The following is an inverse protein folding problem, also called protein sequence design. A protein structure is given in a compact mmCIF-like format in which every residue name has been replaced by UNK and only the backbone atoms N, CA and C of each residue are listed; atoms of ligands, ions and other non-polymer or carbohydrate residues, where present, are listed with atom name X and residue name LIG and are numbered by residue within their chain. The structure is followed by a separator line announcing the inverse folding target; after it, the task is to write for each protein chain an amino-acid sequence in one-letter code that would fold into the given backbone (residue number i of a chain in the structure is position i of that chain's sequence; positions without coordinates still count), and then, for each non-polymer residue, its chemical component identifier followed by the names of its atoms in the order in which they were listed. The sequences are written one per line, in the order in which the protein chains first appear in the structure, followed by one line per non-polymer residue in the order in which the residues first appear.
data_IF_658823109788
#
_entry.id   IF_658823109788
#
_cell.length_a   1.000
_cell.length_b   1.000
_cell.length_c   1.000
_cell.angle_alpha   90.00
_cell.angle_beta   90.00
_cell.angle_gamma   90.00
#
_symmetry.space_group_name_H-M   'P 1'
#
loop_
_entity.id
_entity.type
_entity.pdbx_description
1 polymer ?
#
# COMPACT_ATOMS: atom_id res chain seq x y z
N UNK A 1 16.74 -0.08 11.63
CA UNK A 1 15.79 0.60 10.91
C UNK A 1 14.60 0.51 11.51
N UNK A 2 14.08 1.17 11.63
CA UNK A 2 12.33 1.63 12.85
C UNK A 2 11.46 1.37 11.32
N UNK A 3 10.78 -0.18 11.48
CA UNK A 3 10.15 -0.97 11.04
C UNK A 3 8.65 -0.01 10.08
N UNK A 4 8.77 1.38 10.56
CA UNK A 4 7.38 2.41 10.43
C UNK A 4 7.84 3.10 9.20
N UNK A 5 9.37 3.66 9.37
CA UNK A 5 10.18 4.51 8.24
C UNK A 5 10.21 3.32 6.77
N UNK A 6 10.63 1.83 7.27
CA UNK A 6 10.45 1.63 5.67
C UNK A 6 9.66 1.44 5.03
N UNK A 7 8.51 0.62 5.99
CA UNK A 7 6.61 0.59 5.73
C UNK A 7 6.44 2.05 4.43
N UNK A 8 6.86 3.16 5.20
CA UNK A 8 6.67 4.66 4.88
C UNK A 8 7.39 4.77 3.20
N UNK A 9 8.41 4.24 3.34
CA UNK A 9 9.77 4.20 2.00
C UNK A 9 8.98 3.68 1.07
N UNK A 10 8.68 2.15 1.18
CA UNK A 10 8.02 1.19 0.02
C UNK A 10 6.68 1.89 -0.42
N UNK A 11 5.84 2.74 0.79
CA UNK A 11 4.59 3.32 0.25
C UNK A 11 4.53 4.39 -0.46
N UNK A 12 6.40 5.23 -0.23
CA UNK A 12 5.93 6.21 -0.93
C UNK A 12 6.73 5.93 -2.33
N UNK A 13 7.33 4.97 -2.58
CA UNK A 13 7.86 4.15 -3.97
C UNK A 13 6.48 3.56 -4.42
N UNK A 14 5.97 3.10 -4.18
CA UNK A 14 4.64 2.64 -4.83
C UNK A 14 3.75 4.16 -5.01
N UNK A 15 3.73 4.66 -4.82
CA UNK A 15 2.86 5.85 -5.17
C UNK A 15 3.74 6.71 -5.99
N UNK A 16 5.13 6.85 -6.27
CA UNK A 16 6.08 7.50 -7.39
C UNK A 16 5.38 6.69 -8.56
N UNK A 17 5.61 4.93 -8.01
CA UNK A 17 5.33 4.00 -9.43
C UNK A 17 3.98 4.29 -10.13
N UNK A 18 3.02 4.04 -9.03
CA UNK A 18 1.75 4.25 -9.91
C UNK A 18 1.62 5.66 -10.67
N UNK A 19 2.03 6.85 -9.92
CA UNK A 19 2.21 8.12 -11.11
C UNK A 19 2.59 8.02 -11.95
N UNK A 20 3.82 7.11 -12.11
CA UNK A 20 4.41 7.28 -13.69
C UNK A 20 3.82 6.20 -14.01
N UNK A 21 2.24 5.52 -14.06
CA UNK A 21 1.65 4.75 -15.15
C UNK A 21 0.62 5.62 -15.90
N UNK A 22 0.30 5.15 -17.56
CA UNK A 22 -0.73 5.54 -17.93
C UNK A 22 -2.12 5.11 -16.88
N UNK A 23 -2.85 6.73 -17.06
CA UNK A 23 -4.12 6.34 -15.62
C UNK A 23 -5.12 5.26 -16.00
N UNK A 24 -5.04 4.74 -17.29
CA UNK A 24 -5.99 3.26 -18.08
C UNK A 24 -5.28 2.29 -17.02
N UNK A 25 -4.33 2.60 -16.65
CA UNK A 25 -3.56 1.74 -16.32
C UNK A 25 -2.96 1.70 -14.64
N UNK A 26 -4.03 2.46 -14.01
CA UNK A 26 -4.09 2.89 -12.31
C UNK A 26 -4.62 1.90 -11.84
N UNK A 27 -4.48 1.44 -10.50
CA UNK A 27 -5.35 0.51 -9.84
C UNK A 27 -6.94 0.81 -9.39
N UNK A 28 -7.72 0.10 -9.53
CA UNK A 28 -8.83 0.49 -9.27
C UNK A 28 -9.39 0.14 -7.61
N UNK A 29 -9.71 1.12 -7.11
CA UNK A 29 -10.48 1.11 -5.45
C UNK A 29 -11.70 0.08 -5.39
N UNK A 30 -11.79 -0.70 -5.27
CA UNK A 30 -13.76 -1.46 -5.09
C UNK A 30 -13.89 -1.02 -3.79
N UNK A 31 -15.74 -1.38 -3.66
CA UNK A 31 -16.19 -0.59 -2.72
C UNK A 31 -15.71 -1.29 -1.00
N UNK A 32 -14.84 -2.45 -0.98
CA UNK A 32 -14.31 -2.51 0.53
C UNK A 32 -12.95 -1.98 0.33
N UNK A 33 -12.64 -0.79 -0.22
CA UNK A 33 -11.07 -0.59 -0.19
C UNK A 33 -10.21 -1.21 -1.01
N UNK A 34 -10.36 -2.41 -1.50
CA UNK A 34 -9.73 -2.72 -2.21
C UNK A 34 -9.04 -2.53 -3.59
N UNK A 35 -7.60 -2.77 -3.76
CA UNK A 35 -7.21 -2.63 -4.58
C UNK A 35 -7.17 -3.67 -5.75
N UNK A 36 -7.43 -3.27 -7.03
CA UNK A 36 -7.77 -4.34 -8.35
C UNK A 36 -6.71 -3.46 -9.01
N UNK A 37 -5.29 -4.54 -9.84
CA UNK A 37 -4.98 -3.95 -10.47
C UNK A 37 -5.33 -4.36 -12.07
N UNK A 38 -4.81 -3.69 -13.19
CA UNK A 38 -5.55 -3.88 -14.57
C UNK A 38 -4.67 -4.86 -15.10
N UNK A 39 -5.10 -5.76 -16.18
CA UNK A 39 -4.53 -7.00 -17.15
C UNK A 39 -3.37 -6.07 -17.75
N UNK A 40 -3.26 -5.29 -17.96
CA UNK A 40 -2.63 -4.53 -18.82
C UNK A 40 -1.20 -3.74 -18.75
N UNK A 41 -1.10 -4.29 -16.90
CA UNK A 41 0.36 -3.87 -16.73
C UNK A 41 0.98 -4.88 -16.61
N UNK A 42 1.13 -6.14 -16.97
CA UNK A 42 1.44 -7.31 -16.89
C UNK A 42 3.00 -8.02 -16.85
N UNK A 43 3.59 -7.02 -17.61
CA UNK A 43 5.16 -7.49 -18.64
C UNK A 43 6.09 -6.53 -18.12
N UNK A 44 6.12 -6.00 -17.07
CA UNK A 44 7.38 -5.28 -16.83
C UNK A 44 7.92 -5.41 -15.44
N UNK A 45 8.83 -5.42 -14.76
CA UNK A 45 9.77 -5.81 -13.44
C UNK A 45 8.98 -4.65 -12.55
N UNK A 46 8.73 -3.29 -13.24
CA UNK A 46 7.95 -2.35 -12.38
C UNK A 46 6.15 -3.09 -11.70
N UNK A 47 6.15 -4.11 -12.56
CA UNK A 47 4.44 -4.63 -12.19
C UNK A 47 4.54 -5.33 -11.14
N UNK A 48 5.62 -6.48 -10.91
CA UNK A 48 5.96 -7.37 -9.89
C UNK A 48 6.06 -6.31 -8.46
N UNK A 49 6.61 -5.18 -8.40
CA UNK A 49 6.62 -4.53 -7.19
C UNK A 49 5.69 -3.79 -6.60
N UNK A 50 4.55 -3.06 -8.05
CA UNK A 50 3.17 -2.78 -7.95
C UNK A 50 2.32 -4.19 -7.27
N UNK A 51 2.61 -5.03 -7.64
CA UNK A 51 1.65 -6.16 -7.28
C UNK A 51 1.94 -6.78 -6.10
N UNK A 52 2.85 -6.63 -5.57
CA UNK A 52 3.70 -6.96 -4.04
C UNK A 52 3.15 -6.21 -3.51
N UNK A 53 3.17 -4.59 -3.56
CA UNK A 53 2.99 -3.52 -2.62
C UNK A 53 1.57 -3.95 -2.32
N UNK A 54 0.71 -3.77 -3.77
CA UNK A 54 -0.60 -4.14 -4.06
C UNK A 54 -1.30 -5.07 -2.86
N UNK A 55 -1.18 -6.49 -3.09
CA UNK A 55 -1.76 -7.37 -2.52
C UNK A 55 -1.11 -7.12 -0.77
N UNK A 56 -0.07 -7.17 -0.20
CA UNK A 56 0.50 -6.88 0.79
C UNK A 56 -0.41 -5.80 1.52
N UNK A 57 -1.23 -4.58 0.99
CA UNK A 57 -2.47 -3.55 1.19
C UNK A 57 -3.57 -4.14 1.84
N UNK A 58 -3.85 -5.15 0.49
CA UNK A 58 -4.78 -5.97 0.98
C UNK A 58 -5.20 -6.66 1.78
N UNK A 59 -4.30 -7.24 2.32
CA UNK A 59 -3.65 -8.35 3.49
C UNK A 59 -4.44 -7.16 4.76
N UNK A 60 -4.49 -6.21 4.70
CA UNK A 60 -4.89 -5.83 6.01
C UNK A 60 -6.41 -5.36 5.84
N UNK A 61 -6.93 -5.14 6.87
CA UNK A 61 -8.19 -4.71 7.61
C UNK A 61 -8.71 -3.51 6.95
N UNK A 62 -10.17 -3.54 6.51
CA UNK A 62 -10.64 -2.13 6.47
C UNK A 62 -10.10 -0.94 6.56
N UNK A 63 -10.11 -0.49 8.09
CA UNK A 63 -9.70 0.65 8.65
C UNK A 63 -8.56 1.19 8.14
N UNK A 64 -6.89 0.17 8.79
CA UNK A 64 -5.88 -0.23 8.33
C UNK A 64 -5.41 0.41 7.22
N UNK A 65 -6.32 -0.43 5.87
CA UNK A 65 -6.22 0.10 4.41
C UNK A 65 -6.41 1.43 4.34
N UNK A 66 -7.99 1.95 4.45
CA UNK A 66 -8.31 3.00 4.43
C UNK A 66 -7.42 4.50 5.15
N UNK A 67 -6.53 4.31 6.08
CA UNK A 67 -5.29 5.07 6.36
C UNK A 67 -4.39 5.27 5.61
N UNK A 68 -3.80 4.06 5.05
CA UNK A 68 -2.72 3.74 4.30
C UNK A 68 -3.11 4.43 2.71
N UNK A 69 -4.62 4.04 2.34
CA UNK A 69 -4.47 4.70 0.89
C UNK A 69 -4.79 6.31 1.12
N UNK A 70 -5.53 6.77 2.14
CA UNK A 70 -5.66 8.39 2.41
C UNK A 70 -4.68 8.72 2.76
N UNK A 71 -3.23 8.45 3.11
CA UNK A 71 -1.90 9.11 3.55
C UNK A 71 -1.15 8.76 2.30
N UNK A 72 -1.05 7.33 1.58
CA UNK A 72 0.21 7.23 1.09
C UNK A 72 -0.44 7.26 -0.34
N UNK A 73 -1.44 6.83 -0.82
CA UNK A 73 -1.85 6.70 -2.29
C UNK A 73 -2.77 8.01 -2.82
N UNK A 74 -2.53 8.75 -2.13
CA UNK A 74 -3.82 10.16 -2.62
C UNK A 74 -2.92 11.00 -3.62
N UNK A 75 -3.20 11.61 -4.92
CA UNK A 75 -2.63 12.51 -5.77
C UNK A 75 -1.73 13.85 -4.94
N UNK A 76 -2.73 13.93 -4.14
CA UNK A 76 -1.83 15.43 -3.06
C UNK A 76 -1.37 14.86 -2.06
N UNK A 77 -0.02 15.50 -1.57
CA UNK A 77 0.55 15.20 -0.26
C UNK A 77 -0.93 15.84 0.95
N UNK A 78 -0.75 14.97 1.34
CA UNK A 78 -1.66 15.31 2.83
C UNK A 78 -1.08 15.42 4.28
N UNK A 79 -1.49 15.88 4.87
CA UNK A 79 -1.17 16.32 6.34
C UNK A 79 -1.63 15.08 7.06
N UNK A 80 -1.24 14.48 8.54
CA UNK A 80 -1.83 13.70 9.23
C UNK A 80 -3.36 14.46 9.88
N UNK A 81 -2.91 15.80 10.09
CA UNK A 81 -4.60 16.43 10.34
C UNK A 81 -5.49 16.13 9.13
N UNK A 82 -5.52 16.63 8.15
CA UNK A 82 -6.43 16.43 6.42
C UNK A 82 -6.57 15.03 6.76
N UNK A 83 -5.71 14.29 6.65
CA UNK A 83 -6.09 12.50 6.66
C UNK A 83 -7.03 12.23 7.63
N UNK A 84 -7.12 12.23 8.75
CA UNK A 84 -7.71 11.46 10.01
C UNK A 84 -8.63 12.61 10.20
N UNK A 85 -8.99 13.84 9.71
CA UNK A 85 -9.93 14.67 10.04
C UNK A 85 -10.99 14.45 8.38
N UNK A 86 -10.52 14.02 7.27
CA UNK A 86 -11.26 13.44 6.22
C UNK A 86 -11.65 11.85 6.40
N UNK A 87 -11.13 11.21 6.73
CA UNK A 87 -11.89 9.82 7.44
C UNK A 87 -13.08 9.62 8.85
N UNK A 88 -13.08 10.80 9.26
CA UNK A 88 -13.81 10.86 10.38
C UNK A 88 -13.12 10.50 11.82
N UNK A 89 -11.53 10.13 12.15
CA UNK A 89 -11.36 9.85 13.25
C UNK A 89 -10.42 10.51 14.00
N UNK A 90 -10.05 10.60 15.29
CA UNK A 90 -9.78 11.15 16.42
C UNK A 90 -8.06 11.11 16.19
N UNK A 91 -7.32 12.33 16.28
CA UNK A 91 -5.94 12.48 16.05
C UNK A 91 -5.41 10.82 16.67
N UNK A 92 -5.77 10.45 18.06
CA UNK A 92 -5.29 9.00 19.17
C UNK A 92 -5.48 8.05 18.35
N UNK A 93 -6.75 8.18 17.67
CA UNK A 93 -7.11 6.86 17.06
C UNK A 93 -6.19 6.65 15.60
N UNK A 94 -6.44 7.35 14.74
CA UNK A 94 -5.41 7.67 13.70
C UNK A 94 -3.89 7.15 14.04
N UNK A 95 -3.13 7.80 14.81
CA UNK A 95 -1.53 7.63 15.19
C UNK A 95 -1.76 5.86 15.71
N UNK A 96 -2.61 5.22 16.14
CA UNK A 96 -2.44 3.62 16.61
C UNK A 96 -3.19 3.30 15.35
N UNK A 97 -4.01 3.82 14.67
CA UNK A 97 -4.17 2.78 13.10
C UNK A 97 -2.99 2.58 12.46
N UNK A 98 -2.68 3.89 11.85
CA UNK A 98 -1.32 4.28 11.71
C UNK A 98 -0.45 3.34 11.74
N UNK A 99 -0.02 3.44 12.47
CA UNK A 99 1.14 2.58 13.67
C UNK A 99 0.70 1.09 13.38
N UNK A 100 -0.03 0.52 13.48
CA UNK A 100 -0.59 -0.93 13.08
C UNK A 100 -0.76 -1.06 11.65
N UNK A 101 -1.29 -0.69 10.97
CA UNK A 101 -1.04 -0.64 9.33
C UNK A 101 -0.10 -0.60 9.07
N UNK A 102 1.03 0.05 9.26
CA UNK A 102 2.78 -0.06 9.10
C UNK A 102 2.96 -1.34 9.37
N UNK A 103 3.00 -1.51 10.29
CA UNK A 103 3.65 -2.69 10.69
C UNK A 103 2.76 -4.08 10.04
N UNK A 104 1.57 -3.88 9.93
CA UNK A 104 0.60 -5.55 9.42
C UNK A 104 0.95 -5.13 7.45
N UNK A 105 1.49 -4.02 7.02
CA UNK A 105 1.57 -3.39 5.47
C UNK A 105 2.94 -4.59 5.70
N UNK A 106 4.09 -3.99 6.34
CA UNK A 106 5.38 -4.44 6.07
C UNK A 106 5.64 -6.33 6.45
N UNK A 107 4.57 -6.56 7.64
CA UNK A 107 4.85 -7.77 8.09
C UNK A 107 4.26 -8.98 6.39
N UNK A 108 2.90 -8.35 5.79
CA UNK A 108 2.22 -9.00 4.65
C UNK A 108 3.33 -8.82 3.69
N UNK A 109 4.05 -7.60 3.62
CA UNK A 109 5.10 -7.54 1.61
C UNK A 109 6.05 -8.27 1.95
N UNK A 110 6.81 -8.76 3.46
CA UNK A 110 7.57 -9.83 3.20
C UNK A 110 7.37 -11.22 3.22
N UNK A 111 5.71 -11.40 3.88
CA UNK A 111 5.35 -12.79 3.35
C UNK A 111 5.39 -13.15 1.72
N UNK A 112 5.06 -11.92 1.27
CA UNK A 112 4.89 -12.12 -0.58
C UNK A 112 6.39 -12.19 -0.53
N UNK A 113 7.33 -11.61 -0.39
CA UNK A 113 8.49 -11.98 -0.67
C UNK A 113 9.36 -13.49 -0.67
N UNK A 114 8.93 -13.86 0.83
CA UNK A 114 9.10 -15.41 0.83
C UNK A 114 8.56 -16.26 -0.41
N UNK A 115 7.94 -16.12 -0.59
CA UNK A 115 6.61 -17.07 -1.20
C UNK A 115 7.37 -16.68 -2.91
N UNK A 116 8.09 -15.76 -3.24
CA UNK A 116 8.57 -15.39 -5.28
C UNK A 116 9.72 -16.40 -5.51
N UNK A 117 10.39 -17.11 -4.60
CA UNK A 117 11.58 -17.98 -4.50
C UNK A 117 10.91 -19.18 -5.06
N UNK A 118 11.72 -19.29 -5.95
CA UNK A 118 11.10 -20.95 -6.10
C UNK A 118 12.57 -21.39 -5.85
N UNK A 119 12.00 -22.96 -5.08
CA UNK A 119 12.93 -23.59 -5.03
C UNK A 119 13.58 -24.72 -5.58
N UNK A 120 14.66 -23.60 -5.95
CA UNK A 120 15.78 -24.39 -7.05
C UNK A 120 16.13 -25.90 -6.60
N UNK A 121 15.05 -27.08 -6.60
CA UNK A 121 15.09 -28.27 -7.13
C UNK A 121 17.40 -28.73 -7.52
N UNK A 122 17.62 -28.87 -7.13
CA UNK A 122 18.89 -29.93 -7.46
C UNK A 122 18.50 -31.30 -7.22
#
# INVERSE_FOLDING_TARGET
MNKCKEAERLLFKYNTLLLSLPKRSMPRRTEDNQLKLTKRIAESTMYTEIRQITDAINKLNGDQREVLLAKYVSQKKRTNIEVYMSIGWSESHYYRLKKAALEGFLTAYYAEQTQAKPVMTH
#
